data_IF_007644299116
#
_entry.id   IF_007644299116
#
_cell.length_a   1.000
_cell.length_b   1.000
_cell.length_c   1.000
_cell.angle_alpha   90.00
_cell.angle_beta   90.00
_cell.angle_gamma   90.00
#
_symmetry.space_group_name_H-M   'P 1'
#
loop_
_entity.id
_entity.type
_entity.pdbx_description
1 polymer ?
#
# COMPACT_ATOMS: atom_id res chain seq x y z
N UNK A 1 31.39 5.73 8.71
CA UNK A 1 31.54 6.66 7.33
C UNK A 1 30.63 7.41 7.82
N UNK A 2 31.50 8.74 7.52
CA UNK A 2 30.63 10.19 7.62
C UNK A 2 30.34 10.72 6.21
N UNK A 3 29.18 10.60 5.97
CA UNK A 3 29.23 11.03 4.63
C UNK A 3 29.14 12.78 4.90
N UNK A 4 29.49 13.49 4.02
CA UNK A 4 29.36 15.37 4.29
C UNK A 4 28.30 15.94 3.14
N UNK A 5 27.29 15.13 3.52
CA UNK A 5 25.82 15.46 3.01
C UNK A 5 25.37 15.87 4.17
N UNK A 6 24.58 17.08 4.00
CA UNK A 6 23.57 17.73 4.95
C UNK A 6 22.93 17.05 5.49
N UNK A 7 21.92 16.93 6.66
CA UNK A 7 21.00 16.15 7.51
C UNK A 7 19.75 16.98 6.04
N UNK A 8 19.47 18.16 6.15
CA UNK A 8 18.55 19.06 5.00
C UNK A 8 18.94 17.72 3.60
N UNK A 9 19.63 17.98 2.93
CA UNK A 9 20.21 17.20 1.42
C UNK A 9 19.73 15.67 1.78
N UNK A 10 19.31 14.98 2.70
CA UNK A 10 18.81 13.90 2.92
C UNK A 10 17.60 14.15 2.50
N UNK A 11 17.00 14.81 3.76
CA UNK A 11 15.25 14.73 4.13
C UNK A 11 15.23 16.00 2.88
N UNK A 12 15.30 16.41 1.61
CA UNK A 12 14.89 17.19 0.92
C UNK A 12 14.80 16.16 -0.48
N UNK A 13 15.49 15.15 -0.63
CA UNK A 13 15.79 14.24 -1.65
C UNK A 13 14.36 12.97 -1.31
N UNK A 14 14.31 12.45 0.43
CA UNK A 14 13.14 11.41 0.61
C UNK A 14 11.78 12.11 0.59
N UNK A 15 11.74 13.48 0.85
CA UNK A 15 10.61 14.00 1.22
C UNK A 15 9.64 13.55 0.00
N UNK A 16 10.03 13.68 -1.42
CA UNK A 16 8.89 13.88 -2.72
C UNK A 16 8.55 11.91 -2.89
N UNK A 17 9.07 11.71 -2.15
CA UNK A 17 9.51 10.16 -2.74
C UNK A 17 8.36 9.33 -1.33
N UNK A 18 8.41 9.73 -0.16
CA UNK A 18 7.57 9.55 1.36
C UNK A 18 6.13 9.99 0.65
N UNK A 19 5.82 11.34 -0.10
CA UNK A 19 4.89 12.23 -0.14
C UNK A 19 3.95 11.40 -1.71
N UNK A 20 4.61 11.28 -2.56
CA UNK A 20 4.30 10.02 -3.70
C UNK A 20 3.42 9.15 -2.92
N UNK A 21 4.21 8.64 -2.51
CA UNK A 21 3.80 7.12 -2.00
C UNK A 21 2.63 6.67 -1.07
N UNK A 22 2.50 8.28 0.01
CA UNK A 22 1.60 8.15 0.74
C UNK A 22 0.55 8.57 0.24
N UNK A 23 0.41 10.02 -0.71
CA UNK A 23 -0.55 10.06 -1.61
C UNK A 23 -1.08 9.03 -2.33
N UNK A 24 -0.13 8.22 -3.26
CA UNK A 24 -0.77 6.67 -4.21
C UNK A 24 -1.57 5.95 -2.79
N UNK A 25 -1.16 5.69 -1.75
CA UNK A 25 -1.59 5.12 -0.34
C UNK A 25 -3.11 5.06 -0.13
N UNK A 26 -3.19 6.23 0.02
CA UNK A 26 -4.68 7.17 0.44
C UNK A 26 -5.78 7.01 -0.99
N UNK A 27 -5.03 7.18 -2.10
CA UNK A 27 -5.60 7.16 -3.40
C UNK A 27 -6.02 5.21 -3.33
N UNK A 28 -5.67 4.58 -3.24
CA UNK A 28 -6.09 3.05 -3.37
C UNK A 28 -6.88 2.82 -2.24
N UNK A 29 -6.54 3.30 -0.95
CA UNK A 29 -7.68 3.24 0.06
C UNK A 29 -8.78 3.53 -0.08
N UNK A 30 -8.63 4.99 -0.53
CA UNK A 30 -9.79 5.66 -1.04
C UNK A 30 -10.61 4.92 -1.80
N UNK A 31 -10.32 4.59 -3.05
CA UNK A 31 -11.26 3.32 -4.04
C UNK A 31 -11.59 2.54 -3.65
N UNK A 32 -10.93 1.77 -2.71
CA UNK A 32 -11.48 0.43 -2.04
C UNK A 32 -12.47 1.00 -0.86
N UNK A 33 -12.00 1.40 0.39
CA UNK A 33 -12.94 1.71 1.21
C UNK A 33 -14.22 2.60 1.33
N UNK A 34 -14.41 3.67 0.25
CA UNK A 34 -15.52 4.44 0.33
C UNK A 34 -16.53 3.34 -0.45
N UNK A 35 -16.23 3.07 -2.28
CA UNK A 35 -17.38 1.81 -2.10
C UNK A 35 -17.72 0.39 -1.11
N UNK A 36 -16.94 -0.01 -0.66
CA UNK A 36 -17.51 -1.00 0.77
C UNK A 36 -18.37 -0.03 1.80
N UNK A 37 -17.72 0.75 2.35
CA UNK A 37 -17.88 1.89 3.44
C UNK A 37 -19.83 2.19 2.99
N UNK A 38 -19.53 2.50 1.48
CA UNK A 38 -21.09 3.48 0.95
C UNK A 38 -22.51 1.94 1.25
N UNK A 39 -21.67 0.99 0.02
CA UNK A 39 -22.56 -0.45 -0.07
C UNK A 39 -23.19 -0.87 1.49
N UNK A 40 -22.21 -1.30 2.80
CA UNK A 40 -22.02 -1.13 3.84
C UNK A 40 -23.53 -0.21 4.42
N UNK A 41 -23.02 1.07 4.68
CA UNK A 41 -23.94 1.75 5.12
C UNK A 41 -25.32 2.05 4.52
N UNK A 42 -25.66 1.87 3.28
CA UNK A 42 -26.84 1.36 2.27
C UNK A 42 -27.56 -0.18 2.84
N UNK A 43 -26.95 -1.20 3.06
CA UNK A 43 -27.64 -2.01 3.16
C UNK A 43 -27.30 -2.81 4.70
N UNK A 44 -27.40 -2.04 5.64
CA UNK A 44 -27.00 -2.19 6.62
C UNK A 44 -27.87 -3.78 7.79
N UNK A 45 -26.88 -4.51 8.40
CA UNK A 45 -27.50 -5.92 8.93
C UNK A 45 -27.54 -6.94 7.99
N UNK A 46 -27.64 -6.68 6.81
CA UNK A 46 -27.53 -7.53 5.64
C UNK A 46 -26.22 -8.60 5.42
N UNK A 47 -26.70 -9.98 5.01
CA UNK A 47 -25.37 -10.67 4.31
C UNK A 47 -24.25 -10.17 4.00
N UNK A 48 -24.56 -9.33 2.84
CA UNK A 48 -23.03 -8.22 2.15
C UNK A 48 -22.46 -7.82 3.36
N UNK A 49 -23.31 -7.11 4.19
CA UNK A 49 -22.45 -5.86 5.07
C UNK A 49 -21.92 -6.61 6.21
N UNK A 50 -22.55 -7.71 6.94
CA UNK A 50 -21.37 -8.82 7.65
C UNK A 50 -19.91 -9.22 6.96
N UNK A 51 -19.45 -9.79 5.64
CA UNK A 51 -19.03 -10.09 4.89
C UNK A 51 -18.42 -8.88 4.61
N UNK A 52 -18.39 -7.73 4.14
CA UNK A 52 -17.91 -6.64 3.90
C UNK A 52 -16.71 -6.08 5.31
N UNK A 53 -17.84 -6.18 6.52
CA UNK A 53 -17.19 -5.74 7.64
C UNK A 53 -16.30 -6.98 8.45
N UNK A 54 -16.06 -8.10 8.05
CA UNK A 54 -15.74 -9.56 8.41
C UNK A 54 -14.11 -9.02 7.69
N UNK A 55 -13.98 -8.59 6.42
CA UNK A 55 -13.11 -8.81 5.74
C UNK A 55 -12.25 -7.44 5.97
N UNK A 56 -13.04 -6.29 6.52
CA UNK A 56 -12.36 -4.85 6.82
C UNK A 56 -11.29 -5.51 8.07
N UNK A 57 -12.04 -5.79 8.94
CA UNK A 57 -11.78 -6.66 10.72
C UNK A 57 -10.28 -7.31 9.86
N UNK A 58 -10.42 -8.58 8.88
CA UNK A 58 -9.15 -9.29 8.75
C UNK A 58 -8.32 -8.08 8.32
N UNK A 59 -8.39 -7.57 7.06
CA UNK A 59 -7.80 -6.47 6.33
C UNK A 59 -6.94 -5.62 7.76
N UNK A 60 -7.43 -5.05 8.81
CA UNK A 60 -6.89 -4.47 10.21
C UNK A 60 -6.35 -5.29 10.61
N UNK A 61 -6.15 -6.48 11.09
CA UNK A 61 -5.63 -7.35 11.91
C UNK A 61 -4.54 -8.05 11.51
N UNK A 62 -4.30 -7.81 9.88
CA UNK A 62 -3.26 -8.02 9.88
C UNK A 62 -2.06 -7.39 9.72
N UNK A 63 -0.72 -7.26 10.11
CA UNK A 63 0.53 -6.34 10.61
C UNK A 63 0.70 -6.50 9.19
N UNK A 64 1.30 -4.77 8.97
CA UNK A 64 1.92 -4.41 7.55
C UNK A 64 2.85 -4.62 7.25
N UNK A 65 3.76 -5.12 7.78
CA UNK A 65 5.21 -6.00 7.62
C UNK A 65 5.30 -7.39 6.71
N UNK A 66 3.95 -8.03 7.53
CA UNK A 66 3.48 -9.63 6.76
C UNK A 66 3.11 -9.53 5.60
N UNK A 67 1.72 -8.55 5.48
CA UNK A 67 1.19 -7.99 4.02
C UNK A 67 2.43 -7.40 3.04
N UNK A 68 3.18 -6.87 3.47
CA UNK A 68 4.96 -6.62 2.64
C UNK A 68 5.01 -7.57 2.25
N UNK A 69 5.92 -8.34 3.29
CA UNK A 69 6.25 -9.79 3.26
C UNK A 69 5.54 -10.57 1.76
N UNK A 70 4.33 -10.84 1.82
CA UNK A 70 3.32 -11.67 1.26
C UNK A 70 3.20 -10.79 -0.21
N UNK A 71 3.32 -10.26 -0.21
CA UNK A 71 3.51 -8.92 -1.56
C UNK A 71 4.90 -9.70 -2.43
N UNK A 72 5.67 -9.53 -1.75
CA UNK A 72 6.84 -10.57 -2.43
C UNK A 72 6.80 -11.35 -2.47
N UNK A 73 6.75 -12.78 -1.81
CA UNK A 73 6.68 -14.08 -1.61
C UNK A 73 5.57 -14.60 -2.44
N UNK A 74 4.49 -13.96 -2.42
CA UNK A 74 3.04 -15.01 -2.69
C UNK A 74 3.03 -15.19 -4.75
N UNK A 75 4.04 -13.75 -5.49
CA UNK A 75 3.96 -14.20 -6.52
C UNK A 75 5.43 -14.38 -6.73
N UNK A 76 6.55 -14.77 -6.30
CA UNK A 76 7.28 -15.22 -6.17
C UNK A 76 7.36 -16.45 -6.51
N UNK A 77 6.82 -17.39 -5.55
CA UNK A 77 5.87 -18.63 -5.90
C UNK A 77 5.44 -19.62 -6.48
N UNK A 78 4.71 -18.54 -6.98
CA UNK A 78 3.00 -18.94 -7.67
C UNK A 78 3.77 -18.19 -9.35
N UNK A 79 4.39 -17.46 -9.60
CA UNK A 79 4.50 -16.56 -11.49
C UNK A 79 6.05 -16.77 -11.43
N UNK A 80 6.85 -17.33 -10.43
CA UNK A 80 8.18 -17.13 -11.01
C UNK A 80 8.49 -15.71 -11.07
N UNK A 81 7.86 -14.45 -10.56
CA UNK A 81 7.79 -13.09 -10.60
C UNK A 81 8.20 -12.58 -9.31
N UNK A 82 9.12 -11.58 -8.95
CA UNK A 82 9.88 -10.92 -7.79
C UNK A 82 9.07 -9.43 -8.00
N UNK A 83 8.11 -8.98 -7.69
CA UNK A 83 8.39 -7.10 -7.59
C UNK A 83 9.67 -6.47 -7.54
N UNK A 84 9.97 -5.40 -7.85
CA UNK A 84 10.99 -4.78 -7.77
C UNK A 84 11.24 -4.16 -6.52
N UNK A 85 12.17 -4.48 -5.60
CA UNK A 85 13.08 -3.67 -3.96
C UNK A 85 12.86 -2.05 -4.65
N UNK A 86 14.04 -2.09 -5.53
CA UNK A 86 14.23 -0.98 -5.57
C UNK A 86 12.54 0.26 -6.41
N UNK A 87 12.50 1.54 -5.44
CA UNK A 87 11.82 2.64 -6.09
C UNK A 87 11.94 2.84 -7.64
N UNK A 88 11.18 2.76 -8.91
CA UNK A 88 11.07 3.00 -10.19
C UNK A 88 10.31 3.94 -10.05
N UNK A 89 11.20 5.55 -10.12
CA UNK A 89 10.01 6.95 -10.43
C UNK A 89 8.82 6.60 -11.52
N UNK A 90 7.90 6.88 -11.12
CA UNK A 90 6.76 6.83 -12.25
C UNK A 90 7.12 7.93 -13.70
N UNK A 91 8.13 8.69 -13.55
CA UNK A 91 9.04 9.40 -14.31
C UNK A 91 10.20 8.63 -15.35
N UNK A 92 10.58 7.72 -14.78
CA UNK A 92 11.50 7.07 -15.58
C UNK A 92 11.33 5.92 -16.20
N UNK A 93 11.63 5.29 -17.41
CA UNK A 93 10.99 4.43 -18.05
C UNK A 93 11.48 3.10 -17.50
N UNK A 94 10.45 2.18 -17.52
CA UNK A 94 10.78 0.99 -16.55
C UNK A 94 11.81 -0.41 -17.57
N UNK A 95 11.61 0.55 -18.34
CA UNK A 95 12.84 -0.81 -19.77
C UNK A 95 14.30 -0.02 -20.12
#
# INVERSE_FOLDING_TARGET
>A
MWTEKTVLDEITTALPVTLQLGLMGILVAQLIALPIGIYSAMRQDTWGDYIARSFAIFCIAVPGFWLGTMVIVFPSIWWGYMPPIMLIRFTEDPI
#
